data_IF_670633876737
#
_entry.id   IF_670633876737
#
_cell.length_a   1.000
_cell.length_b   1.000
_cell.length_c   1.000
_cell.angle_alpha   90.00
_cell.angle_beta   90.00
_cell.angle_gamma   90.00
#
_symmetry.space_group_name_H-M   'P 1'
#
loop_
_entity.id
_entity.type
_entity.pdbx_description
1 polymer ?
#
# COMPACT_ATOMS: atom_id res chain seq x y z
N UNK A 1 48.55 -57.94 -0.12
CA UNK A 1 47.82 -56.74 0.39
C UNK A 1 47.96 -55.48 -0.40
N UNK A 2 47.56 -55.45 -1.69
CA UNK A 2 47.62 -54.28 -2.78
C UNK A 2 46.41 -53.99 -3.63
N UNK A 3 45.50 -55.20 -4.32
CA UNK A 3 45.03 -54.77 -4.87
C UNK A 3 43.40 -54.55 -4.83
N UNK A 4 43.16 -54.68 -3.49
CA UNK A 4 42.12 -54.25 -2.86
C UNK A 4 41.79 -52.73 -2.43
N UNK A 5 42.63 -52.17 -2.13
CA UNK A 5 42.74 -50.65 -2.04
C UNK A 5 42.54 -49.68 -3.04
N UNK A 6 42.87 -49.71 -4.44
CA UNK A 6 43.14 -49.40 -5.63
C UNK A 6 41.73 -49.70 -6.61
N UNK A 7 40.92 -50.06 -6.05
CA UNK A 7 39.21 -50.52 -6.30
C UNK A 7 38.24 -48.80 -5.48
N UNK A 8 38.62 -48.81 -4.68
CA UNK A 8 37.64 -47.65 -3.34
C UNK A 8 38.08 -46.69 -3.88
N UNK A 9 39.10 -46.09 -4.99
CA UNK A 9 39.29 -44.35 -5.50
C UNK A 9 38.82 -44.11 -6.38
N UNK A 10 37.78 -45.31 -7.40
CA UNK A 10 37.24 -44.67 -8.97
C UNK A 10 35.71 -44.13 -8.70
N UNK A 11 35.47 -43.93 -6.82
CA UNK A 11 33.71 -44.13 -6.98
C UNK A 11 33.55 -42.43 -6.40
N UNK A 12 33.95 -41.68 -6.58
CA UNK A 12 33.56 -40.01 -6.39
C UNK A 12 34.26 -38.94 -7.55
N UNK A 13 33.83 -39.35 -8.59
CA UNK A 13 33.68 -38.29 -9.64
C UNK A 13 32.18 -37.73 -8.98
N UNK A 14 32.27 -36.56 -8.69
CA UNK A 14 31.39 -35.59 -9.16
C UNK A 14 30.66 -35.29 -10.11
N UNK A 15 29.26 -36.20 -10.43
CA UNK A 15 28.24 -35.99 -11.45
C UNK A 15 28.43 -34.83 -11.75
N UNK A 16 28.98 -33.84 -12.92
CA UNK A 16 28.57 -32.78 -13.23
C UNK A 16 27.70 -32.91 -13.75
N UNK A 17 26.36 -32.52 -13.35
CA UNK A 17 24.99 -32.48 -14.28
C UNK A 17 25.19 -31.31 -15.12
N UNK A 18 25.23 -32.67 -16.66
CA UNK A 18 25.41 -31.80 -17.94
C UNK A 18 23.94 -31.29 -18.44
N UNK A 19 23.47 -30.31 -17.45
CA UNK A 19 22.33 -29.50 -17.86
C UNK A 19 22.08 -29.62 -19.28
N UNK A 20 21.57 -29.74 -19.89
CA UNK A 20 21.46 -29.71 -21.55
C UNK A 20 20.53 -28.61 -21.71
N UNK A 21 21.36 -27.82 -22.50
CA UNK A 21 20.80 -26.25 -22.35
C UNK A 21 19.98 -26.63 -23.35
N UNK A 22 18.84 -26.62 -22.97
CA UNK A 22 17.62 -26.50 -24.32
C UNK A 22 17.84 -25.33 -24.78
N UNK A 23 17.84 -25.16 -26.13
CA UNK A 23 17.84 -23.87 -26.97
C UNK A 23 16.69 -22.73 -26.80
N UNK A 24 16.62 -22.39 -26.42
CA UNK A 24 15.27 -21.08 -26.14
C UNK A 24 14.99 -20.90 -24.01
N UNK A 25 15.44 -21.66 -23.64
CA UNK A 25 14.83 -22.23 -21.69
C UNK A 25 15.09 -20.75 -21.07
N UNK A 26 16.65 -19.52 -21.52
CA UNK A 26 16.79 -18.30 -21.42
C UNK A 26 15.90 -17.41 -22.10
N UNK A 27 15.32 -17.63 -22.58
CA UNK A 27 14.29 -16.18 -23.54
C UNK A 27 13.01 -16.99 -22.74
N UNK A 28 12.61 -17.69 -22.50
CA UNK A 28 11.31 -18.49 -22.06
C UNK A 28 11.65 -17.98 -20.50
N UNK A 29 12.54 -17.94 -20.09
CA UNK A 29 12.82 -17.91 -18.56
C UNK A 29 12.54 -16.63 -18.19
N UNK A 30 13.10 -15.60 -19.20
CA UNK A 30 13.43 -13.92 -19.29
C UNK A 30 11.67 -13.39 -19.32
N UNK A 31 10.94 -14.34 -20.26
CA UNK A 31 9.89 -13.61 -20.72
C UNK A 31 8.47 -14.27 -19.69
N UNK A 32 8.75 -15.25 -18.79
CA UNK A 32 7.66 -15.30 -18.00
C UNK A 32 8.33 -14.44 -16.83
N UNK A 33 9.34 -14.20 -16.42
CA UNK A 33 10.04 -12.88 -15.39
C UNK A 33 9.29 -11.87 -15.89
N UNK A 34 9.42 -11.50 -16.90
CA UNK A 34 8.93 -9.78 -17.53
C UNK A 34 6.82 -10.06 -17.03
N UNK A 35 6.36 -10.88 -17.43
CA UNK A 35 5.24 -11.21 -17.61
C UNK A 35 4.26 -11.43 -16.00
N UNK A 36 5.50 -12.22 -15.17
CA UNK A 36 4.99 -11.94 -13.93
C UNK A 36 5.18 -10.68 -13.12
N UNK A 37 6.29 -10.00 -13.38
CA UNK A 37 6.44 -8.57 -12.74
C UNK A 37 5.77 -7.56 -13.32
N UNK A 38 4.91 -7.73 -14.40
CA UNK A 38 3.64 -6.98 -15.09
C UNK A 38 2.82 -7.17 -14.20
N UNK A 39 2.56 -8.79 -14.08
CA UNK A 39 1.11 -9.32 -13.19
C UNK A 39 1.14 -8.74 -12.54
N UNK A 40 2.38 -8.78 -11.17
CA UNK A 40 2.47 -8.57 -9.80
C UNK A 40 2.26 -7.02 -9.93
N UNK A 41 2.49 -6.00 -10.42
CA UNK A 41 2.32 -4.43 -10.77
C UNK A 41 1.16 -4.26 -11.46
N UNK A 42 0.25 -5.38 -11.94
CA UNK A 42 -1.17 -4.48 -12.35
C UNK A 42 -1.84 -5.26 -10.91
N UNK A 43 -1.81 -5.94 -10.42
CA UNK A 43 -2.10 -6.74 -8.95
C UNK A 43 -1.92 -5.30 -8.26
N UNK A 44 -0.81 -4.98 -7.79
CA UNK A 44 -0.75 -4.02 -6.96
C UNK A 44 -1.75 -2.80 -6.59
N UNK A 45 -1.43 -1.92 -7.82
CA UNK A 45 -2.46 -1.14 -8.85
C UNK A 45 -3.66 -1.36 -8.54
N UNK A 46 -4.37 -2.61 -8.99
CA UNK A 46 -5.82 -2.72 -9.25
C UNK A 46 -5.89 -2.64 -7.71
N UNK A 47 -5.79 -3.33 -6.82
CA UNK A 47 -5.88 -3.51 -5.15
C UNK A 47 -5.58 -2.87 -4.04
N UNK A 48 -4.00 -2.38 -4.60
CA UNK A 48 -3.55 -1.55 -2.79
C UNK A 48 -3.79 -0.74 -3.35
N UNK A 49 -3.53 -0.14 -4.43
CA UNK A 49 -3.09 1.63 -4.61
C UNK A 49 -4.04 1.92 -5.88
N UNK A 50 -4.40 3.34 -5.15
CA UNK A 50 -5.47 4.08 -6.20
C UNK A 50 -5.39 5.68 -5.97
N UNK A 51 -4.83 6.00 -7.67
CA UNK A 51 -4.43 7.29 -8.06
C UNK A 51 -6.26 8.12 -7.61
N UNK A 52 -5.75 9.18 -7.09
CA UNK A 52 -7.40 10.15 -6.70
C UNK A 52 -7.03 11.81 -7.03
N UNK A 53 -7.57 12.79 -7.41
CA UNK A 53 -7.34 14.01 -7.88
C UNK A 53 -8.45 14.51 -6.82
N UNK A 54 -7.68 15.44 -5.45
CA UNK A 54 -8.85 16.85 -4.94
C UNK A 54 -9.13 17.66 -5.66
N UNK A 55 -10.30 18.09 -5.11
CA UNK A 55 -11.54 18.79 -5.98
C UNK A 55 -12.13 19.44 -4.85
N UNK A 56 -12.19 20.81 -4.60
CA UNK A 56 -12.39 21.77 -3.88
C UNK A 56 -11.35 22.26 -2.64
N UNK A 57 -11.83 23.39 -2.13
CA UNK A 57 -10.61 23.84 -1.16
C UNK A 57 -11.01 23.69 0.11
N UNK A 58 -11.80 22.23 0.74
CA UNK A 58 -12.21 21.93 1.88
C UNK A 58 -10.85 21.52 2.83
N UNK A 59 -9.70 20.73 1.78
CA UNK A 59 -8.16 20.67 3.17
C UNK A 59 -7.15 21.60 2.95
N UNK A 60 -7.73 22.73 2.24
CA UNK A 60 -6.48 23.65 2.46
C UNK A 60 -6.32 24.22 3.97
N UNK A 61 -4.74 24.53 4.55
CA UNK A 61 -3.56 24.75 3.48
C UNK A 61 -2.75 23.45 3.16
N UNK A 62 -3.44 21.80 3.63
CA UNK A 62 -2.60 20.69 3.63
C UNK A 62 -2.67 20.29 2.17
N UNK A 63 -3.69 20.58 1.13
CA UNK A 63 -4.34 19.72 0.18
C UNK A 63 -5.17 20.87 -0.61
N UNK A 64 -4.20 21.12 -1.73
CA UNK A 64 -4.71 22.23 -2.75
C UNK A 64 -5.88 21.30 -4.25
N UNK A 65 -6.70 22.11 -4.22
CA UNK A 65 -7.35 21.69 -5.59
C UNK A 65 -6.83 21.32 -6.48
N UNK A 66 -6.81 20.36 -7.53
CA UNK A 66 -5.87 19.78 -8.34
C UNK A 66 -4.86 18.69 -7.76
N UNK A 67 -4.58 18.73 -7.09
CA UNK A 67 -3.53 18.20 -6.16
C UNK A 67 -3.95 16.18 -6.78
N UNK A 68 -2.71 15.07 -6.77
CA UNK A 68 -3.11 13.93 -7.33
C UNK A 68 -2.59 13.41 -5.77
N UNK A 69 -3.76 12.56 -4.91
CA UNK A 69 -3.26 11.57 -3.73
C UNK A 69 -2.90 10.06 -4.15
N UNK A 70 -2.29 9.41 -4.42
CA UNK A 70 -2.08 8.17 -3.84
C UNK A 70 -2.84 7.31 -2.64
N UNK A 71 -3.88 7.00 -3.12
CA UNK A 71 -4.19 6.33 -1.84
C UNK A 71 -4.54 5.13 -1.78
N UNK A 72 -3.94 4.63 -0.48
CA UNK A 72 -3.82 3.09 -0.31
C UNK A 72 -4.88 2.32 0.64
N UNK A 73 -5.46 1.61 -0.25
CA UNK A 73 -6.53 0.37 0.50
C UNK A 73 -6.65 0.11 2.22
N UNK A 74 -7.61 0.55 2.65
CA UNK A 74 -7.67 0.62 4.22
C UNK A 74 -7.27 -0.93 4.87
N UNK A 75 -7.80 -1.83 3.79
CA UNK A 75 -7.10 -2.74 4.02
C UNK A 75 -5.69 -3.61 4.84
N UNK A 76 -4.98 -2.56 4.27
CA UNK A 76 -3.66 -2.55 4.33
C UNK A 76 -2.99 -1.36 5.65
N UNK A 77 -4.06 -0.21 6.20
CA UNK A 77 -3.65 0.76 7.09
C UNK A 77 -3.35 0.63 8.37
N UNK A 78 -4.51 -0.95 9.22
CA UNK A 78 -5.18 -1.24 10.10
C UNK A 78 -6.08 0.05 10.97
N UNK A 79 -5.86 0.55 12.26
CA UNK A 79 -6.49 1.51 12.49
C UNK A 79 -6.49 2.73 12.78
N UNK A 80 -7.44 3.60 12.25
CA UNK A 80 -7.40 4.77 11.73
C UNK A 80 -6.65 5.43 13.07
N UNK A 81 -6.28 6.77 13.00
CA UNK A 81 -5.54 7.34 14.14
C UNK A 81 -6.18 8.90 13.89
N UNK A 82 -6.43 9.99 14.77
CA UNK A 82 -6.23 11.35 14.78
C UNK A 82 -5.66 11.78 13.81
N UNK A 83 -5.72 13.04 12.99
CA UNK A 83 -4.80 13.47 12.08
C UNK A 83 -4.85 12.85 10.75
N UNK A 84 -5.30 11.28 10.88
CA UNK A 84 -5.07 10.67 9.19
C UNK A 84 -6.00 11.64 8.37
N UNK A 85 -5.87 11.68 7.25
CA UNK A 85 -6.53 11.80 5.71
C UNK A 85 -6.84 10.57 5.56
N UNK A 86 -8.71 10.63 5.44
CA UNK A 86 -8.95 9.65 4.75
C UNK A 86 -10.07 9.90 3.41
N UNK A 87 -10.56 8.71 2.54
CA UNK A 87 -11.61 8.72 1.46
C UNK A 87 -12.42 8.62 2.33
N UNK A 88 -13.59 9.45 1.91
CA UNK A 88 -14.93 8.79 2.86
C UNK A 88 -16.01 8.80 1.50
N UNK A 89 -16.57 7.27 1.37
CA UNK A 89 -18.03 7.45 0.37
C UNK A 89 -18.94 7.48 1.49
N UNK A 90 -20.18 8.17 1.12
CA UNK A 90 -21.40 8.05 2.00
C UNK A 90 -22.24 8.26 1.25
N UNK A 91 -23.34 7.61 0.76
CA UNK A 91 -24.25 7.19 -0.42
C UNK A 91 -25.54 8.30 -0.87
N UNK A 92 -25.04 9.02 1.06
CA UNK A 92 -26.21 9.60 1.19
C UNK A 92 -25.81 11.41 0.73
N UNK A 93 -25.04 11.93 0.58
CA UNK A 93 -23.98 12.60 -0.13
C UNK A 93 -23.28 12.56 -1.83
N UNK A 94 -23.96 12.77 -2.44
CA UNK A 94 -23.66 12.99 -3.75
C UNK A 94 -22.85 12.00 -4.10
N UNK A 95 -22.78 11.24 -3.95
CA UNK A 95 -21.94 9.88 -4.50
C UNK A 95 -20.82 9.73 -4.58
N UNK A 96 -19.92 11.25 -4.42
CA UNK A 96 -18.83 11.50 -4.75
C UNK A 96 -17.81 11.53 -3.45
N UNK A 97 -16.43 11.01 -3.75
CA UNK A 97 -15.57 10.39 -2.87
C UNK A 97 -15.40 11.69 -1.93
N UNK A 98 -14.61 11.85 -1.10
CA UNK A 98 -14.81 13.25 0.26
C UNK A 98 -13.35 13.34 0.50
N UNK A 99 -12.46 13.78 0.42
CA UNK A 99 -11.26 13.58 1.35
C UNK A 99 -11.60 14.72 2.84
N UNK A 100 -11.36 14.04 3.63
CA UNK A 100 -11.42 14.46 5.16
C UNK A 100 -10.01 14.05 6.20
N UNK A 101 -10.02 15.06 6.93
CA UNK A 101 -9.06 14.33 8.45
C UNK A 101 -9.44 13.41 9.50
N UNK A 102 -8.93 13.11 10.37
CA UNK A 102 -9.92 11.93 10.90
C UNK A 102 -9.45 12.73 12.06
N UNK A 103 -10.76 13.27 13.16
CA UNK A 103 -10.78 14.46 14.17
C UNK A 103 -10.66 13.74 15.70
N UNK A 104 -11.66 12.20 15.59
CA UNK A 104 -12.12 11.54 16.54
C UNK A 104 -11.68 10.00 15.86
N UNK A 105 -11.64 9.16 17.03
CA UNK A 105 -11.71 7.67 16.93
C UNK A 105 -12.66 7.37 17.70
N UNK A 106 -13.27 5.83 17.40
CA UNK A 106 -14.04 5.10 18.12
C UNK A 106 -13.79 4.98 19.44
N UNK A 107 -14.63 5.88 20.09
CA UNK A 107 -15.15 5.82 21.79
C UNK A 107 -14.84 6.89 22.24
N UNK A 108 -14.44 8.06 21.75
CA UNK A 108 -14.28 9.27 21.86
C UNK A 108 -16.07 10.21 21.74
N UNK A 109 -16.25 11.30 22.48
CA UNK A 109 -17.06 11.87 22.11
C UNK A 109 -16.58 13.80 21.49
N UNK A 110 -17.13 13.50 20.77
CA UNK A 110 -17.21 15.19 19.85
C UNK A 110 -18.29 15.61 19.88
N UNK A 111 -17.89 17.30 20.75
CA UNK A 111 -18.80 18.48 20.44
C UNK A 111 -18.14 19.57 19.98
N UNK A 112 -19.27 20.25 19.54
CA UNK A 112 -19.02 21.54 18.71
C UNK A 112 -20.32 22.45 19.12
N UNK A 113 -19.03 23.45 19.56
CA UNK A 113 -19.24 25.21 19.58
C UNK A 113 -19.67 25.59 18.39
N UNK A 114 -20.81 25.65 17.92
CA UNK A 114 -20.88 26.42 16.37
C UNK A 114 -20.83 27.76 17.03
N UNK A 115 -21.30 28.57 18.09
CA UNK A 115 -20.79 29.93 18.35
C UNK A 115 -19.54 30.04 18.61
N UNK A 116 -18.72 29.52 19.33
CA UNK A 116 -17.27 29.69 19.23
C UNK A 116 -16.53 29.44 17.94
N UNK A 117 -16.65 28.82 16.87
CA UNK A 117 -16.16 27.97 15.84
C UNK A 117 -15.44 26.85 16.45
N UNK A 118 -15.35 26.31 17.90
CA UNK A 118 -14.28 25.25 18.51
C UNK A 118 -15.23 23.72 18.54
N UNK A 119 -14.06 23.20 18.52
CA UNK A 119 -14.29 21.31 18.61
C UNK A 119 -13.41 20.94 19.61
N UNK A 120 -14.52 20.08 20.12
CA UNK A 120 -13.55 19.36 21.49
C UNK A 120 -13.51 17.76 21.52
N UNK A 121 -13.19 17.39 21.47
CA UNK A 121 -12.73 15.92 21.86
C UNK A 121 -12.19 15.30 23.34
N UNK A 122 -13.70 14.68 23.77
CA UNK A 122 -13.24 14.59 25.30
C UNK A 122 -13.62 15.51 26.07
N UNK A 123 -13.98 16.42 26.23
CA UNK A 123 -13.72 17.96 26.73
C UNK A 123 -12.44 18.45 26.68
N UNK A 124 -11.56 18.27 25.74
CA UNK A 124 -10.54 18.84 25.08
C UNK A 124 -10.72 20.03 24.24
N UNK A 125 -10.66 21.26 24.34
CA UNK A 125 -10.14 21.49 22.66
C UNK A 125 -9.52 21.34 22.15
N UNK A 126 -9.58 20.91 20.74
CA UNK A 126 -9.31 20.36 19.57
C UNK A 126 -8.60 21.46 19.17
N UNK A 127 -7.32 21.64 19.39
CA UNK A 127 -5.97 22.58 18.75
C UNK A 127 -5.80 21.83 16.80
N UNK A 128 -6.31 22.96 15.97
CA UNK A 128 -6.52 22.71 14.65
C UNK A 128 -5.82 23.83 13.63
N UNK A 129 -4.48 23.68 14.10
CA UNK A 129 -3.28 24.97 13.31
C UNK A 129 -3.85 24.45 11.88
N UNK A 130 -4.51 23.47 11.54
CA UNK A 130 -4.51 23.01 9.84
C UNK A 130 -6.24 23.61 9.59
N UNK A 131 -6.65 24.54 10.09
CA UNK A 131 -7.91 25.21 9.67
C UNK A 131 -7.79 26.22 9.55
N UNK A 132 -8.24 27.08 8.81
CA UNK A 132 -8.47 28.67 7.99
C UNK A 132 -9.41 29.18 8.50
#
# INVERSE_FOLDING_TARGET
MDEFDQKMEISEQPQEEIVEKIPGRDVYETVSSLVSALLVVVLVFTFLVRLMGVSGPSMIPTLQDGDRLLVVNSLLCGDYQVGDIVIARKETFDSKPIVKRVIATAGQTVDIDFNLGQVYVDGELLDEDYIN
#
